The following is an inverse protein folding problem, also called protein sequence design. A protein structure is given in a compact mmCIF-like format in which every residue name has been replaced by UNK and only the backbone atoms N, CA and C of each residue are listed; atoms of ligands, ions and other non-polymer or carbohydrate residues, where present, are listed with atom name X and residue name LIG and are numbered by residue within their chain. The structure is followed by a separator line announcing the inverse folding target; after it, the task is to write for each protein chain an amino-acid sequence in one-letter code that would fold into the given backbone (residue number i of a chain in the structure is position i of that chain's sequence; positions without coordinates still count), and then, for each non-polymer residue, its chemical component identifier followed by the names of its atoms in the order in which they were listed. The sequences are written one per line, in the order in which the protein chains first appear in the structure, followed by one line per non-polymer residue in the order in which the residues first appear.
data_IF_907633827568
#
_entry.id   IF_907633827568
#
_cell.length_a   1.000
_cell.length_b   1.000
_cell.length_c   1.000
_cell.angle_alpha   90.00
_cell.angle_beta   90.00
_cell.angle_gamma   90.00
#
_symmetry.space_group_name_H-M   'P 1'
#
loop_
_entity.id
_entity.type
_entity.pdbx_description
1 polymer ?
#
# COMPACT_ATOMS: atom_id res chain seq x y z
N UNK A 1 -24.92 -2.71 -37.73
CA UNK A 1 -24.94 -3.77 -36.27
C UNK A 1 -23.65 -2.97 -35.42
N UNK A 2 -24.01 -2.77 -34.29
CA UNK A 2 -23.27 -1.82 -33.33
C UNK A 2 -22.40 -3.11 -32.44
N UNK A 3 -21.49 -2.61 -32.60
CA UNK A 3 -20.18 -3.59 -31.79
C UNK A 3 -20.31 -3.88 -30.63
N UNK A 4 -21.08 -2.66 -29.75
CA UNK A 4 -21.51 -3.00 -28.15
C UNK A 4 -22.91 -3.72 -27.95
N UNK A 5 -23.50 -4.06 -28.92
CA UNK A 5 -24.67 -5.45 -28.37
C UNK A 5 -24.03 -6.99 -28.52
N UNK A 6 -22.63 -7.03 -29.66
CA UNK A 6 -22.26 -7.93 -29.92
C UNK A 6 -21.43 -8.61 -28.46
N UNK A 7 -20.66 -7.58 -27.92
CA UNK A 7 -20.13 -7.72 -26.46
C UNK A 7 -21.05 -7.64 -25.30
N UNK A 8 -21.88 -7.22 -25.29
CA UNK A 8 -23.18 -7.29 -24.54
C UNK A 8 -23.28 -8.67 -24.36
N UNK A 9 -23.78 -9.32 -25.48
CA UNK A 9 -24.14 -10.50 -25.62
C UNK A 9 -23.12 -11.45 -25.17
N UNK A 10 -22.21 -11.24 -25.38
CA UNK A 10 -20.26 -12.37 -25.22
C UNK A 10 -20.65 -12.58 -23.18
N UNK A 11 -20.75 -11.12 -22.73
CA UNK A 11 -20.68 -10.61 -21.26
C UNK A 11 -22.32 -11.71 -20.90
N UNK A 12 -23.29 -11.24 -21.22
CA UNK A 12 -24.33 -12.10 -20.88
C UNK A 12 -24.59 -13.70 -20.79
N UNK A 13 -24.15 -14.29 -21.62
CA UNK A 13 -23.85 -15.30 -21.88
C UNK A 13 -22.98 -15.59 -20.75
N UNK A 14 -21.65 -15.27 -20.85
CA UNK A 14 -20.88 -15.91 -20.02
C UNK A 14 -21.49 -15.45 -18.36
N UNK A 15 -21.98 -14.64 -17.52
CA UNK A 15 -22.86 -14.86 -16.89
C UNK A 15 -24.02 -15.52 -16.85
N UNK A 16 -24.62 -15.84 -17.71
CA UNK A 16 -25.94 -17.16 -18.20
C UNK A 16 -25.15 -18.70 -17.68
N UNK A 17 -24.11 -19.02 -17.79
CA UNK A 17 -24.09 -20.24 -17.97
C UNK A 17 -22.97 -19.54 -16.64
N UNK A 18 -22.32 -19.61 -15.66
CA UNK A 18 -22.09 -19.21 -14.20
C UNK A 18 -23.11 -19.39 -13.71
N UNK A 19 -24.11 -18.74 -13.99
CA UNK A 19 -25.48 -19.06 -12.89
C UNK A 19 -26.23 -20.27 -13.14
N UNK A 20 -26.08 -21.10 -14.69
CA UNK A 20 -26.63 -22.48 -14.48
C UNK A 20 -26.22 -23.66 -13.60
N UNK A 21 -24.39 -23.40 -14.02
CA UNK A 21 -23.14 -24.29 -13.07
C UNK A 21 -23.73 -24.26 -11.51
N UNK A 22 -24.30 -23.20 -11.29
CA UNK A 22 -24.02 -23.20 -9.80
C UNK A 22 -22.63 -23.25 -8.77
N UNK A 23 -21.50 -23.28 -10.15
CA UNK A 23 -20.21 -22.96 -9.52
C UNK A 23 -19.80 -21.41 -9.77
N UNK A 24 -20.52 -20.49 -9.04
CA UNK A 24 -20.32 -19.18 -9.38
C UNK A 24 -18.90 -18.91 -8.80
N UNK A 25 -18.73 -19.31 -7.77
CA UNK A 25 -17.06 -19.34 -7.24
C UNK A 25 -16.15 -19.97 -7.88
N UNK A 26 -15.98 -21.32 -8.03
CA UNK A 26 -14.96 -21.81 -8.79
C UNK A 26 -14.78 -20.91 -10.43
N UNK A 27 -15.88 -20.44 -11.41
CA UNK A 27 -15.81 -19.63 -12.62
C UNK A 27 -15.00 -18.75 -12.51
N UNK A 28 -15.63 -17.69 -11.30
CA UNK A 28 -14.91 -16.33 -11.63
C UNK A 28 -13.02 -16.77 -10.99
N UNK A 29 -12.92 -17.64 -10.08
CA UNK A 29 -11.70 -18.23 -9.85
C UNK A 29 -10.69 -19.07 -10.97
N UNK A 30 -11.16 -19.67 -11.51
CA UNK A 30 -10.93 -19.92 -12.99
C UNK A 30 -10.62 -18.97 -14.36
N UNK A 31 -11.27 -17.86 -14.07
CA UNK A 31 -11.25 -16.31 -15.13
C UNK A 31 -9.96 -15.82 -14.12
N UNK A 32 -9.75 -15.47 -13.39
CA UNK A 32 -8.74 -14.75 -12.58
C UNK A 32 -7.33 -15.55 -12.84
N UNK A 33 -7.38 -16.36 -12.82
CA UNK A 33 -6.35 -18.38 -12.61
C UNK A 33 -5.76 -18.28 -14.07
N UNK A 34 -6.50 -17.86 -14.92
CA UNK A 34 -6.08 -17.68 -16.27
C UNK A 34 -5.82 -16.38 -16.66
N UNK A 35 -6.45 -15.78 -16.42
CA UNK A 35 -5.99 -14.27 -16.39
C UNK A 35 -4.57 -13.48 -16.13
N UNK A 36 -4.32 -14.61 -14.52
CA UNK A 36 -2.39 -14.09 -14.01
C UNK A 36 -1.57 -14.94 -14.84
N UNK A 37 -2.35 -16.25 -14.96
CA UNK A 37 -1.10 -16.98 -15.94
C UNK A 37 -0.80 -16.73 -17.40
N UNK A 38 -1.14 -15.31 -18.04
CA UNK A 38 -1.07 -14.46 -19.03
C UNK A 38 -0.32 -13.73 -18.27
N UNK A 39 -0.02 -13.36 -17.33
CA UNK A 39 1.05 -12.44 -16.60
C UNK A 39 2.49 -13.29 -16.56
N UNK A 40 2.71 -14.45 -16.47
CA UNK A 40 4.41 -15.04 -16.41
C UNK A 40 4.46 -14.83 -15.02
N UNK A 41 4.37 -15.00 -14.22
CA UNK A 41 4.82 -14.58 -12.83
C UNK A 41 4.48 -15.98 -11.97
N UNK A 42 6.10 -17.16 -11.62
CA UNK A 42 5.90 -17.96 -10.57
C UNK A 42 5.23 -18.15 -9.48
N UNK A 43 5.40 -16.67 -9.04
CA UNK A 43 4.95 -16.63 -7.32
C UNK A 43 3.53 -16.84 -7.63
N UNK A 44 2.90 -15.71 -8.35
CA UNK A 44 1.56 -15.83 -8.38
C UNK A 44 0.84 -17.13 -9.43
N UNK A 45 1.57 -17.94 -10.03
CA UNK A 45 1.09 -19.50 -10.37
C UNK A 45 1.28 -20.31 -9.59
N UNK A 46 2.01 -20.28 -8.24
CA UNK A 46 2.70 -21.17 -7.24
C UNK A 46 0.89 -20.45 -5.94
N UNK A 47 0.71 -19.46 -5.64
CA UNK A 47 -0.14 -18.95 -5.42
C UNK A 47 -1.59 -19.59 -5.65
N UNK A 48 -1.67 -19.29 -7.11
CA UNK A 48 -3.31 -19.85 -7.78
C UNK A 48 -3.07 -21.50 -7.69
N UNK A 49 -2.08 -22.00 -7.76
CA UNK A 49 -2.23 -23.70 -7.38
C UNK A 49 -2.97 -23.84 -6.14
N UNK A 50 -1.95 -23.28 -5.19
CA UNK A 50 -2.72 -23.28 -3.81
C UNK A 50 -4.40 -22.83 -3.80
N UNK A 51 -4.50 -21.85 -4.12
CA UNK A 51 -6.31 -21.32 -4.33
C UNK A 51 -6.95 -22.03 -4.90
N UNK A 52 -6.59 -22.61 -6.01
CA UNK A 52 -7.26 -23.59 -7.23
C UNK A 52 -7.55 -24.97 -6.78
N UNK A 53 -6.32 -25.16 -5.91
CA UNK A 53 -6.35 -26.81 -4.87
C UNK A 53 -7.14 -26.36 -3.79
N UNK A 54 -7.48 -25.61 -3.38
CA UNK A 54 -8.54 -25.59 -1.94
C UNK A 54 -9.89 -25.05 -2.27
N UNK A 55 -10.03 -23.78 -3.93
CA UNK A 55 -11.29 -23.95 -4.43
C UNK A 55 -12.30 -25.40 -4.84
N UNK A 56 -11.00 -26.71 -5.64
CA UNK A 56 -11.46 -27.90 -6.18
C UNK A 56 -12.32 -28.90 -4.76
N UNK A 57 -11.63 -28.23 -3.25
CA UNK A 57 -12.28 -29.18 -2.47
C UNK A 57 -13.70 -28.75 -1.32
N UNK A 58 -14.01 -27.80 -1.59
CA UNK A 58 -15.18 -26.99 -1.34
C UNK A 58 -15.02 -26.30 -0.19
N UNK A 59 -13.73 -26.33 0.80
CA UNK A 59 -13.50 -26.44 2.12
C UNK A 59 -13.19 -24.86 1.74
N UNK A 60 -13.56 -23.97 1.03
CA UNK A 60 -13.13 -22.66 1.12
C UNK A 60 -13.72 -21.63 2.12
N UNK A 61 -14.67 -22.20 2.93
CA UNK A 61 -14.86 -21.42 4.18
C UNK A 61 -14.44 -21.70 5.76
N UNK A 62 -14.06 -23.24 5.36
CA UNK A 62 -13.08 -23.45 6.59
C UNK A 62 -11.25 -23.40 6.39
N UNK A 63 -11.09 -22.83 5.36
CA UNK A 63 -9.86 -22.82 4.86
C UNK A 63 -9.45 -21.12 5.17
N UNK A 64 -10.85 -20.07 4.76
CA UNK A 64 -10.24 -18.80 5.21
C UNK A 64 -10.26 -18.64 6.47
N UNK A 65 -11.38 -19.60 7.25
CA UNK A 65 -11.54 -19.56 9.01
C UNK A 65 -10.09 -20.20 9.73
N UNK A 66 -9.41 -20.70 9.00
CA UNK A 66 -8.30 -21.69 9.42
C UNK A 66 -6.83 -20.27 9.25
N UNK A 67 -7.03 -19.46 7.96
CA UNK A 67 -6.47 -18.91 7.15
C UNK A 67 -6.40 -17.54 8.36
N UNK A 68 -7.28 -16.76 9.07
CA UNK A 68 -7.97 -15.74 9.37
C UNK A 68 -7.61 -15.90 10.90
N UNK A 69 -7.76 -17.41 11.51
CA UNK A 69 -7.27 -17.67 12.90
C UNK A 69 -6.00 -18.13 12.72
N UNK A 70 -5.29 -18.34 12.13
CA UNK A 70 -3.85 -18.77 11.67
C UNK A 70 -2.77 -17.60 11.19
N UNK A 71 -3.73 -16.35 11.39
CA UNK A 71 -2.88 -15.04 10.72
C UNK A 71 -2.60 -14.70 12.08
N UNK A 72 -3.80 -14.75 12.98
CA UNK A 72 -4.09 -14.08 14.44
C UNK A 72 -3.41 -15.12 15.34
N UNK A 73 -2.96 -16.14 15.65
CA UNK A 73 -2.06 -16.97 16.15
C UNK A 73 -0.79 -16.70 15.62
N UNK A 74 -0.34 -16.62 14.81
CA UNK A 74 1.19 -16.59 13.88
C UNK A 74 1.21 -14.92 14.13
N UNK A 75 0.38 -14.05 14.55
CA UNK A 75 0.81 -12.46 14.50
C UNK A 75 0.91 -12.55 15.95
N UNK A 76 -0.25 -13.31 16.59
CA UNK A 76 0.17 -13.29 18.65
C UNK A 76 1.86 -14.36 19.16
N UNK A 77 2.55 -14.85 18.09
CA UNK A 77 3.29 -16.08 18.39
C UNK A 77 4.75 -14.96 17.61
N UNK A 78 4.57 -14.15 16.54
CA UNK A 78 5.62 -13.38 16.03
C UNK A 78 5.05 -11.86 16.02
N UNK A 79 5.12 -10.84 17.57
CA UNK A 79 4.56 -10.20 16.92
C UNK A 79 5.82 -9.20 16.65
N UNK A 80 5.53 -8.69 15.27
CA UNK A 80 6.48 -7.80 14.64
C UNK A 80 6.90 -6.76 15.80
N UNK A 81 8.21 -6.55 16.14
CA UNK A 81 8.92 -6.39 16.23
C UNK A 81 9.70 -4.63 15.12
N UNK A 82 8.35 -4.26 15.24
CA UNK A 82 8.47 -2.79 14.32
C UNK A 82 7.54 -1.30 14.48
N UNK A 83 7.22 -1.88 15.90
CA UNK A 83 7.15 -0.49 17.09
C UNK A 83 8.21 0.07 17.83
N UNK A 84 9.31 -0.62 18.01
CA UNK A 84 9.98 0.17 18.43
C UNK A 84 10.85 0.60 17.94
N UNK A 85 10.33 1.91 16.85
CA UNK A 85 11.40 3.31 16.77
C UNK A 85 9.87 4.03 16.51
N UNK A 86 9.09 4.36 17.24
CA UNK A 86 8.52 5.52 18.16
C UNK A 86 9.85 5.56 19.25
N UNK A 87 10.39 6.89 18.68
CA UNK A 87 11.13 7.93 19.82
C UNK A 87 10.60 8.00 20.94
N UNK A 88 11.48 7.64 22.28
CA UNK A 88 11.25 7.64 23.16
C UNK A 88 10.46 8.92 23.44
N UNK A 89 9.12 9.21 23.84
CA UNK A 89 8.51 10.28 24.05
C UNK A 89 9.46 10.36 25.54
N UNK A 90 10.10 11.43 25.97
CA UNK A 90 10.17 11.92 27.20
C UNK A 90 8.96 12.03 28.37
N UNK A 91 8.49 10.98 29.28
CA UNK A 91 7.85 10.66 29.97
C UNK A 91 8.48 11.88 31.43
N UNK A 92 8.72 12.79 30.86
CA UNK A 92 8.39 13.82 32.40
C UNK A 92 6.72 14.94 32.01
N UNK A 93 6.24 14.60 32.95
CA UNK A 93 5.48 14.53 34.28
C UNK A 93 4.88 16.07 33.59
N UNK A 94 3.65 16.41 33.14
CA UNK A 94 2.89 17.60 34.14
C UNK A 94 1.34 17.23 33.68
N UNK A 95 0.50 17.29 34.82
CA UNK A 95 -0.65 16.76 34.54
C UNK A 95 -1.55 18.44 34.96
N UNK A 96 -1.70 19.41 34.32
CA UNK A 96 -2.65 20.25 34.63
C UNK A 96 -2.91 21.51 33.06
N UNK A 97 -4.28 21.13 32.90
CA UNK A 97 -5.49 21.09 33.41
C UNK A 97 -5.06 22.56 33.97
N UNK A 98 -5.51 23.95 33.18
CA UNK A 98 -6.14 24.49 33.50
C UNK A 98 -6.26 26.19 32.11
N UNK A 99 -6.90 26.09 31.19
CA UNK A 99 -7.26 27.42 30.70
C UNK A 99 -7.98 27.69 31.73
N UNK A 100 -8.01 29.31 32.18
CA UNK A 100 -8.19 30.17 31.21
C UNK A 100 -7.20 31.12 31.87
N UNK A 101 -7.40 32.58 30.56
CA UNK A 101 -7.97 33.75 30.09
C UNK A 101 -6.73 35.00 29.14
N UNK A 102 -7.51 35.27 28.46
CA UNK A 102 -6.91 36.26 27.36
C UNK A 102 -6.45 37.52 28.07
N UNK A 103 -5.74 38.50 26.86
CA UNK A 103 -5.30 39.59 27.04
C UNK A 103 -3.65 39.53 27.40
N UNK A 104 -2.24 40.43 26.09
CA UNK A 104 -2.54 41.77 25.68
C UNK A 104 -1.43 41.29 24.45
N UNK A 105 -1.78 41.90 23.34
CA UNK A 105 -0.78 42.35 22.74
C UNK A 105 -0.40 44.19 22.74
N UNK A 106 1.18 44.33 22.69
CA UNK A 106 1.35 45.28 21.94
C UNK A 106 2.40 45.16 21.22
N UNK A 107 2.72 46.21 20.15
CA UNK A 107 3.83 45.84 19.08
C UNK A 107 4.67 46.34 19.05
N UNK A 108 6.06 45.93 18.62
CA UNK A 108 7.35 46.52 18.07
C UNK A 108 8.15 46.13 17.38
N UNK A 109 8.19 46.79 15.85
CA UNK A 109 8.70 47.01 15.15
C UNK A 109 9.95 46.51 14.85
N UNK A 110 10.08 45.38 13.57
CA UNK A 110 11.44 45.51 12.79
C UNK A 110 12.37 45.07 13.07
N UNK A 111 13.55 44.41 12.41
CA UNK A 111 13.64 44.29 11.41
C UNK A 111 14.26 42.81 10.77
N UNK A 112 14.44 42.33 9.84
CA UNK A 112 14.94 41.44 8.39
C UNK A 112 15.99 40.72 8.95
N UNK A 113 15.44 38.78 9.20
CA UNK A 113 16.45 38.28 9.11
C UNK A 113 15.87 37.14 7.67
N UNK A 114 16.15 37.15 6.48
CA UNK A 114 15.65 36.25 5.66
C UNK A 114 16.87 34.90 6.47
N UNK A 115 16.23 33.77 7.15
CA UNK A 115 17.33 33.01 6.98
C UNK A 115 18.05 32.28 6.27
N UNK A 116 19.58 32.03 6.92
CA UNK A 116 19.90 31.81 5.61
C UNK A 116 20.19 30.37 5.78
N UNK A 117 20.52 29.73 4.72
CA UNK A 117 20.53 27.73 4.25
C UNK A 117 19.28 26.93 4.58
N UNK A 118 19.50 25.42 4.03
CA UNK A 118 19.07 26.15 2.79
C UNK A 118 17.84 24.80 1.83
N UNK A 119 17.50 24.92 0.90
CA UNK A 119 16.41 24.01 0.70
C UNK A 119 16.88 23.19 -0.60
N UNK A 120 18.00 22.33 -0.24
CA UNK A 120 18.67 21.60 -1.10
C UNK A 120 18.06 20.30 -1.36
N UNK A 121 16.74 19.97 -0.77
CA UNK A 121 16.46 18.16 -1.19
C UNK A 121 15.33 18.19 -2.72
N UNK A 122 14.84 19.18 -3.18
CA UNK A 122 14.04 18.93 -4.23
C UNK A 122 14.70 19.07 -5.69
N UNK A 123 16.03 19.82 -5.87
CA UNK A 123 16.44 19.72 -7.18
C UNK A 123 17.00 18.89 -7.51
N UNK A 124 17.27 17.71 -7.07
CA UNK A 124 18.26 16.90 -7.52
C UNK A 124 17.37 15.53 -7.67
N UNK A 125 16.59 15.66 -6.88
CA UNK A 125 15.35 14.20 -7.17
C UNK A 125 15.01 14.17 -8.65
N UNK A 126 15.29 12.96 -9.13
CA UNK A 126 14.95 12.88 -11.09
C UNK A 126 13.51 12.26 -11.00
N UNK A 127 12.66 12.48 -12.04
CA UNK A 127 11.30 12.71 -12.16
C UNK A 127 11.16 11.25 -12.26
N UNK A 128 11.80 9.94 -12.59
CA UNK A 128 11.24 8.74 -12.66
C UNK A 128 12.50 7.99 -11.82
N UNK A 129 12.21 7.06 -10.97
CA UNK A 129 13.16 6.12 -9.86
C UNK A 129 13.90 5.07 -11.70
N UNK A 130 14.98 5.07 -11.52
CA UNK A 130 15.77 4.09 -12.42
C UNK A 130 15.87 2.43 -11.79
N UNK A 131 15.42 1.98 -10.89
CA UNK A 131 15.21 0.89 -10.89
C UNK A 131 13.49 0.19 -10.59
N UNK A 132 12.75 0.93 -10.80
CA UNK A 132 11.50 0.74 -11.11
C UNK A 132 10.63 1.44 -11.65
N UNK A 133 11.04 2.51 -12.28
CA UNK A 133 10.39 3.48 -13.70
C UNK A 133 9.49 4.61 -12.90
N UNK A 134 9.04 4.24 -11.49
CA UNK A 134 7.42 5.10 -10.81
C UNK A 134 7.88 6.35 -10.60
N UNK A 135 7.18 7.26 -10.95
CA UNK A 135 6.88 8.76 -10.78
C UNK A 135 7.43 9.06 -9.30
N UNK A 136 8.65 9.59 -9.19
CA UNK A 136 9.22 10.71 -7.93
C UNK A 136 8.56 11.63 -7.61
N UNK A 137 7.93 12.41 -6.43
CA UNK A 137 7.26 13.46 -6.53
C UNK A 137 8.51 13.82 -5.27
N UNK A 138 8.75 15.04 -5.12
CA UNK A 138 9.40 15.40 -4.00
C UNK A 138 9.17 15.45 -2.25
N UNK A 139 7.66 15.30 -2.42
CA UNK A 139 6.53 15.61 -1.58
C UNK A 139 6.17 13.71 -0.84
N UNK A 140 6.06 12.69 -2.30
CA UNK A 140 6.07 11.42 -1.73
C UNK A 140 7.25 10.63 -1.42
N UNK A 141 8.52 10.93 -1.82
CA UNK A 141 9.69 10.41 -1.57
C UNK A 141 10.13 10.68 0.35
N UNK A 142 10.25 9.51 0.51
CA UNK A 142 10.56 9.12 1.99
C UNK A 142 12.42 9.86 2.05
N UNK A 143 12.27 11.09 2.68
CA UNK A 143 13.80 11.61 2.71
C UNK A 143 14.54 11.37 3.90
N UNK A 144 15.44 10.68 4.34
CA UNK A 144 16.35 10.29 5.16
C UNK A 144 17.20 11.15 5.65
N UNK A 145 17.65 11.62 4.57
CA UNK A 145 19.03 12.92 5.11
C UNK A 145 18.67 14.45 3.92
N UNK A 146 19.39 15.28 3.89
CA UNK A 146 19.61 16.15 3.15
C UNK A 146 20.08 15.69 1.52
N UNK A 147 20.73 14.80 1.42
CA UNK A 147 20.95 14.00 0.28
C UNK A 147 20.47 12.47 -0.25
N UNK A 148 20.33 11.69 0.77
CA UNK A 148 19.18 10.52 0.67
C UNK A 148 18.13 10.31 1.16
N UNK A 149 17.59 10.09 -0.08
CA UNK A 149 16.07 9.65 -0.34
C UNK A 149 16.10 7.86 -0.57
N UNK A 150 14.78 8.02 -0.62
CA UNK A 150 14.32 6.37 -1.00
C UNK A 150 12.94 6.35 -1.60
N UNK A 151 12.84 5.65 -2.57
CA UNK A 151 11.59 5.50 -3.50
C UNK A 151 10.37 4.69 -2.91
N UNK A 152 8.81 5.55 -2.71
CA UNK A 152 8.29 4.81 -1.58
C UNK A 152 7.75 3.53 -2.66
N UNK A 153 8.00 3.48 -3.81
CA UNK A 153 7.53 1.99 -4.46
C UNK A 153 8.19 0.99 -4.67
N UNK A 154 9.39 1.15 -4.35
CA UNK A 154 10.96 -0.10 -4.70
C UNK A 154 11.69 0.13 -3.54
N UNK A 155 11.81 1.19 -2.72
CA UNK A 155 12.36 1.21 -1.52
C UNK A 155 14.19 1.18 -1.56
N UNK A 156 14.24 1.16 -3.36
CA UNK A 156 15.53 1.71 -3.41
C UNK A 156 16.26 2.96 -3.38
N UNK A 157 17.43 3.17 -2.59
CA UNK A 157 17.73 4.16 -2.12
C UNK A 157 18.40 4.87 -2.84
N UNK A 158 18.01 6.08 -3.43
CA UNK A 158 18.20 7.47 -4.28
C UNK A 158 20.01 8.25 -3.93
N UNK A 159 20.79 8.21 -4.04
CA UNK A 159 21.98 9.68 -4.05
C UNK A 159 21.71 10.43 -5.16
N UNK A 160 22.39 11.56 -4.84
CA UNK A 160 23.34 12.29 -5.94
C UNK A 160 24.40 11.65 -6.24
N UNK A 161 24.68 11.28 -7.56
CA UNK A 161 26.11 11.03 -8.55
C UNK A 161 27.08 11.93 -8.35
#
# INVERSE_FOLDING_TARGET
MNKNNLQTGIWLIGIGILAFTNYWWPGIMFVIGVSALASGSLQATIWLFGIGVLAIFDFWWPGILFLIGGGILVGALFPDRKSEFAPDDPEDSEPISSSPAPDEFPPSAAPSTPSPFPTPSRAWLPTRCPACGAPLTPTEAIWHDATHAECSYCHTPLSPN
#
